data_IF_131985241536
#
_entry.id   IF_131985241536
#
_cell.length_a   1.000
_cell.length_b   1.000
_cell.length_c   1.000
_cell.angle_alpha   90.00
_cell.angle_beta   90.00
_cell.angle_gamma   90.00
#
_symmetry.space_group_name_H-M   'P 1'
#
loop_
_entity.id
_entity.type
_entity.pdbx_description
1 polymer ?
#
# COMPACT_ATOMS: atom_id res chain seq x y z
N UNK A 1 -10.42 -9.11 -17.77
CA UNK A 1 -9.20 -8.32 -18.75
C UNK A 1 -9.77 -6.70 -18.58
N UNK A 2 -8.58 -6.28 -17.42
CA UNK A 2 -9.33 -4.98 -17.59
C UNK A 2 -9.02 -4.31 -18.78
N UNK A 3 -10.42 -3.24 -19.14
CA UNK A 3 -10.80 -2.09 -19.88
C UNK A 3 -9.57 -0.89 -19.60
N UNK A 4 -8.27 -1.54 -20.75
CA UNK A 4 -7.38 -0.17 -21.18
C UNK A 4 -8.46 1.01 -21.63
N UNK A 5 -8.14 1.98 -21.14
CA UNK A 5 -9.27 3.29 -21.75
C UNK A 5 -9.25 3.17 -23.15
N UNK A 6 -10.37 2.57 -23.72
CA UNK A 6 -10.59 2.58 -25.33
C UNK A 6 -10.07 4.07 -25.88
N UNK A 7 -9.22 4.50 -26.63
CA UNK A 7 -9.16 5.91 -27.46
C UNK A 7 -9.85 5.62 -28.79
N UNK A 8 -10.15 4.30 -29.33
CA UNK A 8 -10.93 4.37 -30.97
C UNK A 8 -12.34 4.41 -30.73
N UNK A 9 -12.57 5.73 -30.19
CA UNK A 9 -13.80 6.51 -29.64
C UNK A 9 -13.59 7.49 -30.23
N UNK A 10 -15.24 8.59 -30.36
CA UNK A 10 -15.13 10.06 -30.49
C UNK A 10 -14.79 10.38 -29.05
N UNK A 11 -13.71 11.24 -29.37
CA UNK A 11 -13.46 12.23 -29.99
C UNK A 11 -12.01 11.68 -30.97
N UNK A 12 -11.09 10.86 -30.24
CA UNK A 12 -9.70 10.96 -30.61
C UNK A 12 -9.62 9.91 -31.35
N UNK A 13 -10.59 8.43 -31.68
CA UNK A 13 -10.10 7.73 -32.96
C UNK A 13 -8.83 7.56 -33.27
N UNK A 14 -8.26 6.96 -31.87
CA UNK A 14 -7.09 6.20 -32.46
C UNK A 14 -7.15 4.80 -33.07
N UNK A 15 -7.02 4.39 -34.04
CA UNK A 15 -7.17 3.06 -34.57
C UNK A 15 -5.66 2.33 -35.09
N UNK A 16 -4.82 2.66 -34.47
CA UNK A 16 -3.51 2.37 -34.37
C UNK A 16 -3.62 0.51 -33.55
N UNK A 17 -3.40 -0.23 -34.91
CA UNK A 17 -3.15 -1.83 -34.90
C UNK A 17 -1.78 -2.35 -34.85
N UNK A 18 -1.33 -2.58 -33.99
CA UNK A 18 0.46 -3.25 -33.55
C UNK A 18 0.15 -4.38 -35.10
N UNK A 19 -0.33 -5.26 -35.56
CA UNK A 19 -0.70 -6.48 -36.20
C UNK A 19 -0.63 -5.44 -37.83
N UNK A 20 -0.55 -4.45 -38.14
CA UNK A 20 -0.43 -3.85 -39.13
C UNK A 20 1.48 -3.52 -39.83
N UNK A 21 1.86 -3.49 -38.38
CA UNK A 21 3.85 -3.59 -38.42
C UNK A 21 4.19 -2.27 -39.05
N UNK A 22 3.53 -1.01 -39.10
CA UNK A 22 3.83 0.29 -39.08
C UNK A 22 4.57 0.68 -38.10
N UNK A 23 6.14 0.57 -38.01
CA UNK A 23 6.93 1.45 -37.43
C UNK A 23 7.43 2.73 -37.26
N UNK A 24 6.86 3.50 -38.32
CA UNK A 24 6.93 5.35 -38.40
C UNK A 24 5.85 6.27 -39.59
N UNK A 25 5.51 6.78 -38.86
CA UNK A 25 4.34 8.16 -39.93
C UNK A 25 5.47 9.33 -40.63
N UNK A 26 5.27 9.07 -41.54
CA UNK A 26 6.15 9.54 -42.80
C UNK A 26 5.60 10.48 -43.47
N UNK A 27 5.63 12.33 -42.62
CA UNK A 27 5.54 13.25 -43.24
C UNK A 27 5.75 13.54 -44.48
N UNK A 28 5.18 14.07 -45.24
CA UNK A 28 5.68 14.77 -46.79
C UNK A 28 5.24 16.16 -46.53
N UNK A 29 6.37 16.74 -47.08
CA UNK A 29 6.77 17.74 -47.44
C UNK A 29 5.66 18.17 -48.29
N UNK A 30 5.02 19.56 -48.28
CA UNK A 30 4.09 20.30 -48.98
C UNK A 30 2.47 19.77 -48.79
N UNK A 31 2.28 18.31 -47.78
CA UNK A 31 1.13 18.17 -47.20
C UNK A 31 0.85 18.51 -45.88
N UNK A 32 -0.55 19.14 -45.28
CA UNK A 32 -0.69 19.87 -44.42
C UNK A 32 -0.74 17.86 -43.62
N UNK A 33 -0.33 18.31 -41.98
CA UNK A 33 0.00 17.34 -40.75
C UNK A 33 -1.64 17.03 -40.54
N UNK A 34 -2.29 15.86 -40.24
CA UNK A 34 -3.29 15.27 -40.07
C UNK A 34 -3.16 15.08 -38.51
N UNK A 35 -4.31 15.62 -37.39
CA UNK A 35 -4.45 14.96 -36.05
C UNK A 35 -4.34 13.47 -36.25
N UNK A 36 -4.83 13.05 -36.73
CA UNK A 36 -4.96 11.31 -36.67
C UNK A 36 -3.56 10.67 -36.80
N UNK A 37 -2.68 11.01 -37.90
CA UNK A 37 -0.76 11.10 -37.88
C UNK A 37 0.00 11.23 -36.94
N UNK A 38 -0.64 12.30 -35.82
CA UNK A 38 -0.17 12.87 -34.88
C UNK A 38 -0.58 11.59 -33.77
N UNK A 39 -1.77 10.89 -33.72
CA UNK A 39 -1.99 10.15 -32.30
C UNK A 39 -1.65 9.03 -33.09
N UNK A 40 -1.25 8.26 -34.42
CA UNK A 40 -0.78 7.29 -34.65
C UNK A 40 0.68 7.42 -34.32
N UNK A 41 1.40 8.66 -34.67
CA UNK A 41 2.50 8.80 -34.22
C UNK A 41 3.17 8.18 -32.53
N UNK A 42 2.19 8.61 -31.86
CA UNK A 42 2.13 8.61 -30.25
C UNK A 42 2.02 7.22 -29.80
N UNK A 43 1.08 6.22 -30.46
CA UNK A 43 0.68 4.87 -30.24
C UNK A 43 1.18 3.91 -30.86
N UNK A 44 2.21 4.43 -31.79
CA UNK A 44 3.33 3.74 -32.30
C UNK A 44 4.49 3.42 -31.56
N UNK A 45 4.76 4.96 -31.16
CA UNK A 45 6.01 5.00 -29.91
C UNK A 45 5.71 4.50 -28.75
N UNK A 46 4.67 4.14 -28.15
CA UNK A 46 4.10 3.80 -26.97
C UNK A 46 4.28 2.55 -27.14
N UNK A 47 3.81 1.48 -28.25
CA UNK A 47 3.60 0.30 -28.30
C UNK A 47 5.27 -0.11 -28.17
N UNK A 48 6.16 0.72 -29.15
CA UNK A 48 7.89 0.04 -29.07
C UNK A 48 7.68 0.03 -27.31
N UNK A 49 7.79 1.35 -26.66
CA UNK A 49 8.07 1.24 -25.30
C UNK A 49 7.42 0.24 -24.58
N UNK A 50 6.21 0.10 -24.55
CA UNK A 50 5.69 -1.19 -24.29
C UNK A 50 6.12 -2.17 -24.26
N UNK A 51 6.45 -2.99 -25.53
CA UNK A 51 6.53 -3.71 -25.77
C UNK A 51 8.50 -4.69 -24.86
N UNK A 52 9.22 -3.12 -25.07
CA UNK A 52 10.60 -2.86 -24.40
C UNK A 52 10.36 -3.45 -22.99
N UNK A 53 9.56 -2.33 -22.47
CA UNK A 53 9.32 -2.52 -20.94
C UNK A 53 8.49 -3.76 -20.66
N UNK A 54 7.62 -4.42 -21.41
CA UNK A 54 7.09 -5.71 -21.37
C UNK A 54 8.37 -7.12 -20.94
N UNK A 55 9.41 -6.67 -22.31
CA UNK A 55 10.59 -7.96 -21.95
C UNK A 55 11.34 -7.89 -20.78
N UNK A 56 11.07 -6.24 -20.19
CA UNK A 56 12.33 -6.38 -19.20
C UNK A 56 11.24 -6.35 -17.56
N UNK A 57 9.52 -5.78 -17.69
CA UNK A 57 9.03 -5.87 -15.96
C UNK A 57 7.85 -6.59 -16.30
N UNK A 58 7.39 -7.39 -15.56
CA UNK A 58 6.15 -7.43 -15.32
C UNK A 58 5.10 -6.48 -14.97
N UNK A 59 3.64 -6.99 -15.18
CA UNK A 59 2.47 -5.91 -14.84
C UNK A 59 2.95 -5.82 -13.28
N UNK A 60 2.48 -4.14 -13.10
CA UNK A 60 2.90 -4.28 -11.34
C UNK A 60 4.40 -4.10 -10.77
N UNK A 61 5.20 -4.45 -11.60
CA UNK A 61 6.82 -4.50 -11.50
C UNK A 61 7.38 -2.97 -11.01
N UNK A 62 8.15 -2.80 -9.52
CA UNK A 62 8.94 -2.00 -9.19
C UNK A 62 9.91 -1.24 -10.21
N UNK A 63 10.23 -0.57 -10.81
CA UNK A 63 11.13 -0.02 -11.77
C UNK A 63 12.06 0.74 -10.77
N UNK A 64 12.08 1.76 -10.52
CA UNK A 64 12.87 2.52 -9.45
C UNK A 64 12.39 2.06 -8.33
N UNK A 65 13.26 2.04 -7.21
CA UNK A 65 13.18 1.77 -6.32
C UNK A 65 12.40 2.45 -5.21
N UNK A 66 10.81 2.96 -4.95
CA UNK A 66 10.02 2.61 -3.68
C UNK A 66 10.18 1.44 -2.73
N UNK A 67 10.25 1.89 -1.26
CA UNK A 67 9.85 1.00 -0.34
C UNK A 67 8.61 0.84 0.04
N UNK A 68 8.43 -0.17 0.72
CA UNK A 68 7.26 -0.77 1.21
C UNK A 68 7.19 -1.13 2.34
N UNK A 69 6.29 -0.30 3.67
CA UNK A 69 6.82 -0.56 4.83
C UNK A 69 4.81 -0.83 5.67
N UNK A 70 4.88 -2.01 6.64
CA UNK A 70 4.14 -2.20 7.17
C UNK A 70 4.39 -2.04 8.46
N UNK A 71 3.04 -1.30 9.06
CA UNK A 71 3.01 -1.03 10.59
C UNK A 71 1.75 -1.31 10.87
N UNK A 72 2.34 -2.49 11.89
CA UNK A 72 0.96 -3.12 12.70
C UNK A 72 1.05 -2.16 14.11
N UNK A 73 1.75 -1.82 14.38
CA UNK A 73 1.48 -1.01 15.45
C UNK A 73 1.39 0.55 15.15
N UNK A 74 0.33 1.30 14.88
CA UNK A 74 0.36 2.32 14.23
C UNK A 74 -0.62 3.20 15.29
N UNK A 75 -0.07 3.81 16.05
CA UNK A 75 -0.65 4.39 17.24
C UNK A 75 -1.56 5.47 17.13
N UNK A 76 -3.08 5.79 17.97
CA UNK A 76 -3.55 6.22 17.45
C UNK A 76 -4.30 7.34 18.48
N UNK A 77 -4.49 7.86 18.37
CA UNK A 77 -5.34 9.02 19.27
C UNK A 77 -6.59 9.69 18.94
N UNK A 78 -7.34 9.13 19.65
CA UNK A 78 -9.01 10.39 19.31
C UNK A 78 -8.98 11.36 20.62
N UNK A 79 -9.68 12.43 19.40
CA UNK A 79 -9.55 13.69 20.37
C UNK A 79 -11.13 14.25 20.27
N UNK A 80 -11.39 14.85 20.87
CA UNK A 80 -12.83 15.40 21.25
C UNK A 80 -13.02 16.03 19.40
N UNK A 81 -14.04 16.08 18.88
CA UNK A 81 -14.44 16.96 17.48
C UNK A 81 -14.48 18.37 17.46
N UNK A 82 -14.18 18.91 18.66
CA UNK A 82 -14.50 20.25 19.11
C UNK A 82 -13.37 20.98 20.76
N UNK A 83 -12.48 22.14 20.38
CA UNK A 83 -12.11 22.70 21.30
C UNK A 83 -12.27 23.96 21.26
N UNK A 84 -13.04 24.22 22.62
CA UNK A 84 -13.45 25.72 22.52
C UNK A 84 -14.08 26.57 21.43
N UNK A 85 -15.12 25.71 21.19
CA UNK A 85 -15.97 26.03 19.98
C UNK A 85 -15.51 26.04 18.48
N UNK A 86 -14.30 25.35 18.19
CA UNK A 86 -13.91 25.38 16.85
C UNK A 86 -14.09 23.80 16.77
N UNK A 87 -14.50 23.36 15.33
CA UNK A 87 -13.75 22.19 14.75
C UNK A 87 -12.52 21.68 14.75
N UNK A 88 -12.08 20.70 15.52
CA UNK A 88 -10.76 20.19 15.44
C UNK A 88 -10.12 19.83 13.78
N UNK A 89 -11.15 19.37 13.06
CA UNK A 89 -10.52 19.05 11.86
C UNK A 89 -10.16 19.87 11.04
N UNK A 90 -10.70 21.39 11.80
CA UNK A 90 -10.51 22.63 10.98
C UNK A 90 -9.05 22.56 11.15
N UNK A 91 -7.98 22.22 11.36
CA UNK A 91 -6.48 22.58 11.31
C UNK A 91 -6.06 21.74 12.03
N UNK A 92 -6.34 19.91 11.52
CA UNK A 92 -5.40 19.22 12.11
C UNK A 92 -3.92 18.69 10.86
N UNK A 93 -4.67 19.35 9.77
CA UNK A 93 -3.22 19.23 8.25
C UNK A 93 -2.05 19.54 9.08
N UNK A 94 -2.13 20.70 9.80
CA UNK A 94 -0.83 22.12 10.57
C UNK A 94 0.02 21.21 11.07
N UNK A 95 -0.90 19.78 11.92
CA UNK A 95 -0.23 19.46 13.05
C UNK A 95 0.70 17.98 12.39
N UNK A 96 0.54 17.40 11.58
CA UNK A 96 1.32 16.45 10.50
C UNK A 96 2.81 16.86 10.58
N UNK A 97 3.77 16.07 11.03
CA UNK A 97 5.22 16.35 11.21
C UNK A 97 5.18 17.09 12.32
N UNK A 98 4.30 17.72 12.67
CA UNK A 98 4.55 18.37 14.54
C UNK A 98 4.70 17.67 15.46
N UNK A 99 5.51 18.05 16.53
CA UNK A 99 5.61 17.89 18.13
C UNK A 99 4.33 17.74 19.01
N UNK A 100 3.47 16.98 19.49
CA UNK A 100 2.64 17.07 20.26
C UNK A 100 3.19 16.88 21.72
N UNK A 101 2.75 17.74 22.71
CA UNK A 101 3.04 17.26 24.14
C UNK A 101 1.44 17.14 25.19
N UNK A 102 1.22 16.23 25.42
CA UNK A 102 0.38 15.64 27.01
C UNK A 102 0.73 16.82 28.13
N UNK A 103 -0.04 17.56 28.49
CA UNK A 103 0.01 18.47 29.83
C UNK A 103 -0.32 17.60 30.91
N UNK A 104 -0.84 16.67 31.22
CA UNK A 104 -0.85 15.70 32.13
C UNK A 104 0.07 14.71 32.47
N UNK A 105 0.53 14.20 31.68
CA UNK A 105 1.38 12.54 31.32
C UNK A 105 2.65 13.81 31.38
N UNK A 106 2.60 14.39 30.43
CA UNK A 106 4.13 15.13 30.04
C UNK A 106 4.51 13.72 28.62
N UNK A 107 4.07 12.98 28.21
CA UNK A 107 4.07 12.33 26.78
C UNK A 107 4.49 13.29 26.04
N UNK A 108 5.44 13.12 24.89
CA UNK A 108 5.36 13.56 23.51
C UNK A 108 5.13 12.56 22.11
N UNK A 109 4.61 13.30 21.45
CA UNK A 109 4.62 12.40 20.24
C UNK A 109 5.23 13.20 18.59
N UNK A 110 5.52 12.77 17.74
CA UNK A 110 5.32 13.30 16.24
C UNK A 110 3.97 12.72 15.66
N UNK A 111 3.04 13.79 14.93
CA UNK A 111 2.27 13.41 13.98
C UNK A 111 2.30 12.82 12.66
N UNK A 112 1.79 11.42 12.41
CA UNK A 112 2.48 11.07 11.30
C UNK A 112 1.31 11.27 10.22
N UNK A 113 0.18 11.40 10.45
CA UNK A 113 -1.23 11.58 9.94
C UNK A 113 -2.62 11.33 10.35
N UNK A 114 -3.77 12.09 9.71
CA UNK A 114 -4.87 12.51 10.54
C UNK A 114 -5.84 12.07 9.93
N UNK A 115 -6.72 11.11 10.53
CA UNK A 115 -8.01 11.04 10.25
C UNK A 115 -9.18 11.94 10.98
N UNK A 116 -10.09 12.48 9.89
CA UNK A 116 -10.96 13.46 9.89
C UNK A 116 -12.30 12.61 10.21
N UNK A 117 -12.79 13.39 11.31
CA UNK A 117 -14.36 12.64 12.22
C UNK A 117 -15.56 11.97 10.92
N UNK A 118 -15.34 12.58 9.80
CA UNK A 118 -16.26 12.32 9.11
C UNK A 118 -16.10 10.81 8.42
N UNK A 119 -14.73 10.41 7.97
CA UNK A 119 -14.01 9.10 7.90
C UNK A 119 -13.83 8.30 8.83
N UNK A 120 -13.94 8.61 9.93
CA UNK A 120 -13.65 7.92 11.30
C UNK A 120 -14.91 6.56 11.72
N UNK A 121 -14.43 5.68 12.12
CA UNK A 121 -15.14 4.36 12.54
C UNK A 121 -16.18 4.84 14.00
N UNK A 122 -15.78 5.59 14.00
CA UNK A 122 -16.21 5.84 16.09
C UNK A 122 -16.50 7.74 15.69
N UNK A 123 -16.43 8.25 14.55
CA UNK A 123 -16.53 9.24 14.30
C UNK A 123 -16.01 10.48 15.09
N UNK A 124 -14.58 10.28 15.35
CA UNK A 124 -13.89 11.20 15.83
C UNK A 124 -12.83 11.38 15.51
N UNK A 125 -12.40 12.69 15.59
CA UNK A 125 -10.99 13.38 14.90
C UNK A 125 -9.65 12.22 15.55
N UNK A 126 -9.51 12.12 14.52
CA UNK A 126 -7.89 10.73 14.99
C UNK A 126 -6.72 11.34 14.74
N UNK A 127 -5.43 11.22 15.63
CA UNK A 127 -4.27 11.50 14.88
C UNK A 127 -3.72 10.48 15.18
N UNK A 128 -2.68 9.48 13.84
CA UNK A 128 -1.87 8.57 14.35
C UNK A 128 -0.50 9.35 14.71
N UNK A 129 0.20 8.91 15.14
CA UNK A 129 1.78 9.31 15.86
C UNK A 129 2.43 8.17 15.98
N UNK A 130 3.63 8.71 16.06
CA UNK A 130 4.50 7.90 16.66
C UNK A 130 5.33 8.82 17.96
N UNK A 131 5.32 7.62 18.98
CA UNK A 131 5.52 8.33 20.28
C UNK A 131 7.40 8.57 20.50
N UNK A 132 7.98 9.79 21.26
CA UNK A 132 9.12 9.92 21.63
C UNK A 132 9.80 9.36 22.66
N UNK A 133 8.55 10.37 23.83
CA UNK A 133 9.58 9.85 24.67
C UNK A 133 8.21 9.70 25.77
N UNK A 134 8.26 8.74 26.76
CA UNK A 134 7.45 8.37 27.93
C UNK A 134 7.56 9.59 28.67
N UNK A 135 6.19 9.28 29.81
CA UNK A 135 5.68 10.25 31.02
C UNK A 135 7.16 11.04 31.51
N UNK A 136 7.06 12.12 31.61
CA UNK A 136 8.48 12.43 32.46
C UNK A 136 8.24 12.54 34.15
N UNK A 137 6.62 11.67 34.55
CA UNK A 137 6.63 12.16 35.35
C UNK A 137 6.71 10.17 36.37
N UNK A 138 6.79 9.38 35.76
CA UNK A 138 6.93 7.99 36.04
C UNK A 138 8.23 7.62 35.54
N UNK A 139 8.42 7.54 34.14
CA UNK A 139 9.20 7.09 33.46
C UNK A 139 8.37 5.80 32.51
N UNK A 140 7.64 5.54 32.68
CA UNK A 140 6.61 4.11 32.10
C UNK A 140 5.13 4.24 31.61
N UNK A 141 4.84 5.35 31.78
CA UNK A 141 3.59 5.68 31.00
C UNK A 141 4.26 5.83 29.85
N UNK A 142 3.69 5.11 28.62
CA UNK A 142 3.97 5.67 26.99
C UNK A 142 3.39 6.18 26.00
N UNK A 143 2.00 6.22 26.85
CA UNK A 143 0.40 6.67 25.98
C UNK A 143 0.36 7.69 26.39
N UNK A 144 -0.83 8.75 25.86
CA UNK A 144 -1.32 9.75 26.27
C UNK A 144 -2.71 9.40 27.06
N UNK A 145 -3.07 9.86 27.98
CA UNK A 145 -4.58 9.63 29.08
C UNK A 145 -5.56 10.13 28.71
N UNK A 146 -6.68 9.57 28.46
CA UNK A 146 -8.10 9.82 28.41
C UNK A 146 -8.23 11.34 28.89
N UNK A 147 -9.26 12.28 27.97
CA UNK A 147 -9.33 13.48 28.58
C UNK A 147 -8.34 14.68 28.81
N UNK A 148 -7.34 14.16 28.34
CA UNK A 148 -5.85 15.34 28.56
C UNK A 148 -6.10 16.04 27.40
N UNK A 149 -4.98 16.93 27.88
CA UNK A 149 -4.95 18.60 27.12
C UNK A 149 -3.67 18.16 26.28
N UNK A 150 -3.87 18.22 24.50
CA UNK A 150 -2.51 18.27 24.35
C UNK A 150 -2.47 19.82 23.65
N UNK A 151 -0.88 20.05 23.35
CA UNK A 151 -0.26 20.94 23.35
C UNK A 151 0.56 20.53 21.98
N UNK A 152 1.01 21.74 20.74
CA UNK A 152 1.53 21.92 20.08
C UNK A 152 3.17 22.49 19.76
N UNK A 153 4.03 21.95 19.35
CA UNK A 153 5.38 23.18 19.48
C UNK A 153 5.40 24.06 18.31
N UNK A 154 4.15 24.35 17.48
CA UNK A 154 3.89 24.86 16.15
C UNK A 154 2.88 25.72 16.47
N UNK A 155 2.79 26.97 15.99
CA UNK A 155 1.37 27.53 16.06
C UNK A 155 0.28 27.55 15.11
N UNK A 156 -0.96 27.00 15.84
CA UNK A 156 -2.09 26.39 14.87
C UNK A 156 -2.91 27.56 14.65
N UNK A 157 -3.12 27.21 13.05
CA UNK A 157 -4.57 28.99 12.71
C UNK A 157 -5.32 27.77 12.64
N UNK A 158 -6.67 28.16 13.15
CA UNK A 158 -7.74 28.17 12.06
C UNK A 158 -8.75 29.35 12.04
N UNK A 159 -9.19 28.95 10.28
CA UNK A 159 -9.51 30.13 9.80
C UNK A 159 -11.06 30.07 9.87
N UNK A 160 -11.62 29.40 10.72
CA UNK A 160 -13.00 29.27 11.01
C UNK A 160 -13.75 30.01 12.32
N UNK A 161 -14.61 30.44 12.34
CA UNK A 161 -15.58 31.03 13.64
C UNK A 161 -14.56 31.90 14.43
N UNK A 162 -14.16 33.17 13.62
CA UNK A 162 -13.37 34.46 14.57
C UNK A 162 -11.68 34.14 14.77
N UNK A 163 -11.18 33.52 13.88
CA UNK A 163 -9.56 33.00 13.38
C UNK A 163 -9.09 32.95 14.69
N UNK A 164 -9.51 31.78 15.41
CA UNK A 164 -9.23 30.84 16.25
C UNK A 164 -7.01 30.74 16.14
N UNK A 165 -6.41 31.46 16.95
CA UNK A 165 -4.85 30.84 17.03
C UNK A 165 -4.78 30.25 18.21
N UNK A 166 -3.58 29.01 18.13
CA UNK A 166 -3.37 28.55 19.02
C UNK A 166 -1.95 28.96 18.85
N UNK A 167 -1.17 29.38 20.14
CA UNK A 167 0.57 29.58 20.01
C UNK A 167 1.04 28.87 20.91
N UNK A 168 2.22 28.39 20.46
CA UNK A 168 3.52 27.38 20.79
C UNK A 168 3.08 27.39 21.56
N UNK A 169 2.93 25.78 22.31
CA UNK A 169 2.68 25.62 24.06
C UNK A 169 1.28 25.58 24.76
N UNK A 170 0.11 25.85 23.91
CA UNK A 170 -1.01 26.44 24.15
C UNK A 170 -1.73 25.06 23.73
N UNK A 171 -2.85 24.83 24.98
CA UNK A 171 -3.84 23.62 24.60
C UNK A 171 -4.74 24.48 23.36
N UNK A 172 -4.58 23.16 22.16
CA UNK A 172 -5.17 23.10 20.99
C UNK A 172 -6.28 21.82 20.77
N UNK A 173 -6.38 20.85 21.68
CA UNK A 173 -7.24 19.60 21.54
C UNK A 173 -7.38 18.79 22.68
N UNK A 174 -8.47 18.46 23.32
CA UNK A 174 -8.75 17.37 24.26
C UNK A 174 -8.71 15.86 23.71
N UNK A 175 -7.80 14.75 24.36
CA UNK A 175 -8.08 13.57 23.76
C UNK A 175 -9.65 13.11 24.12
N UNK A 176 -9.77 11.88 23.69
CA UNK A 176 -11.74 11.62 24.33
C UNK A 176 -11.96 11.13 25.53
N UNK A 177 -12.90 11.51 25.74
CA UNK A 177 -12.79 11.08 27.06
C UNK A 177 -12.65 9.90 27.90
N UNK A 178 -12.97 8.73 27.00
CA UNK A 178 -12.87 7.16 27.09
C UNK A 178 -11.74 6.81 26.47
N UNK A 179 -10.88 5.62 26.31
CA UNK A 179 -10.30 4.77 25.71
C UNK A 179 -9.43 5.70 24.28
N UNK A 180 -8.90 6.94 25.13
CA UNK A 180 -8.02 7.97 23.52
C UNK A 180 -7.23 7.45 22.76
N UNK A 181 -6.33 6.16 23.57
CA UNK A 181 -5.51 5.90 22.93
C UNK A 181 -5.67 4.25 22.53
N UNK A 182 -5.67 4.01 21.05
CA UNK A 182 -5.51 2.86 20.07
C UNK A 182 -4.56 2.27 19.32
N UNK A 183 -4.77 1.19 19.45
CA UNK A 183 -3.82 0.49 18.11
C UNK A 183 -4.10 0.33 16.95
N UNK A 184 -3.59 1.18 15.79
CA UNK A 184 -4.48 0.76 14.52
C UNK A 184 -3.10 0.10 13.84
N UNK A 185 -3.36 -0.16 12.04
CA UNK A 185 -2.79 -0.66 11.41
C UNK A 185 -2.41 -0.22 9.90
N UNK A 186 -1.08 0.30 9.86
CA UNK A 186 -0.58 0.76 8.13
C UNK A 186 0.49 0.49 7.43
N UNK A 187 -0.45 0.33 6.24
CA UNK A 187 0.91 0.30 5.33
C UNK A 187 0.99 1.39 3.60
N UNK A 188 2.58 1.67 4.18
CA UNK A 188 3.05 2.93 3.08
C UNK A 188 3.94 2.61 2.27
N UNK A 189 4.31 3.29 1.10
CA UNK A 189 4.85 3.36 0.04
C UNK A 189 5.59 4.39 -0.10
N UNK A 190 7.04 4.50 -0.88
CA UNK A 190 7.83 5.54 -0.60
C UNK A 190 7.99 6.00 -1.83
N UNK A 191 8.01 7.17 -3.15
CA UNK A 191 7.92 7.59 -3.99
C UNK A 191 9.00 6.44 -4.82
N UNK A 192 8.27 6.30 -5.95
CA UNK A 192 9.15 5.37 -6.58
C UNK A 192 8.18 5.15 -8.36
N UNK A 193 8.78 4.52 -9.27
CA UNK A 193 8.43 3.88 -11.00
C UNK A 193 7.99 2.65 -10.40
N UNK A 194 6.56 2.60 -11.43
CA UNK A 194 6.27 1.08 -11.41
C UNK A 194 5.71 1.23 -12.66
N UNK A 195 6.34 -0.37 -13.17
CA UNK A 195 5.67 -0.62 -14.67
C UNK A 195 4.36 -1.18 -14.67
N UNK A 196 2.87 -0.40 -15.28
CA UNK A 196 1.82 -0.15 -15.43
C UNK A 196 1.11 -0.12 -16.69
N UNK A 197 0.47 -1.14 -17.20
CA UNK A 197 -0.27 -0.78 -18.64
C UNK A 197 0.73 -0.94 -19.41
N UNK A 198 1.87 -1.38 -19.74
CA UNK A 198 3.12 -0.49 -20.59
C UNK A 198 3.63 1.07 -20.62
N UNK A 199 3.28 1.53 -19.14
CA UNK A 199 3.74 2.69 -18.84
C UNK A 199 4.45 3.18 -17.58
N UNK A 200 5.10 3.86 -17.51
CA UNK A 200 6.05 3.67 -16.22
C UNK A 200 5.55 5.02 -15.54
N UNK A 201 4.52 4.56 -14.17
CA UNK A 201 4.20 5.40 -13.64
C UNK A 201 4.74 5.81 -12.69
N UNK A 202 4.32 7.21 -12.03
CA UNK A 202 5.50 7.21 -10.71
C UNK A 202 4.04 7.30 -9.60
N UNK A 203 4.74 6.93 -8.55
CA UNK A 203 3.83 6.76 -7.58
C UNK A 203 4.75 7.74 -6.25
N UNK A 204 4.10 8.63 -5.98
CA UNK A 204 3.88 10.00 -4.26
C UNK A 204 4.10 8.58 -3.05
N UNK A 205 4.45 9.29 -2.29
CA UNK A 205 4.80 9.26 -0.92
C UNK A 205 3.25 8.60 -0.49
N UNK A 206 2.66 7.26 -0.04
CA UNK A 206 1.37 7.32 1.21
C UNK A 206 1.25 6.15 2.20
N UNK A 207 0.37 6.74 2.52
CA UNK A 207 0.12 5.39 3.66
C UNK A 207 -1.63 5.41 3.76
N UNK A 208 -1.76 4.39 3.71
CA UNK A 208 -2.80 3.66 4.05
C UNK A 208 -3.15 3.18 5.28
N UNK A 209 -4.26 3.47 5.68
CA UNK A 209 -4.91 2.56 6.94
C UNK A 209 -5.55 1.50 6.62
N UNK A 210 -5.31 0.44 7.42
CA UNK A 210 -5.18 -1.14 7.26
C UNK A 210 -6.99 -1.48 8.04
N UNK A 211 -6.38 -0.90 9.35
CA UNK A 211 -7.72 -1.14 10.60
C UNK A 211 -7.01 0.38 11.80
N UNK A 212 -8.24 1.14 11.41
CA UNK A 212 -8.21 2.12 12.74
C UNK A 212 -7.64 1.98 13.75
N UNK A 213 -8.35 1.07 14.46
CA UNK A 213 -7.94 1.12 16.00
C UNK A 213 -8.30 -0.87 16.15
N UNK A 214 -7.63 -1.29 15.32
CA UNK A 214 -7.11 -2.72 15.35
C UNK A 214 -5.97 -2.67 14.54
N UNK A 215 -5.42 -4.19 15.17
CA UNK A 215 -3.58 -4.40 15.16
C UNK A 215 -3.81 -5.53 14.17
N UNK A 216 -5.04 -6.28 14.36
CA UNK A 216 -5.27 -7.47 13.66
C UNK A 216 -5.66 -7.74 11.95
N UNK A 217 -5.33 -6.72 11.28
CA UNK A 217 -5.95 -6.47 9.82
C UNK A 217 -5.97 -7.88 8.80
N UNK A 218 -6.94 -8.06 8.09
CA UNK A 218 -6.26 -9.48 7.12
C UNK A 218 -6.62 -8.85 5.46
N UNK A 219 -5.87 -8.52 4.78
CA UNK A 219 -6.18 -7.75 3.71
C UNK A 219 -5.14 -7.93 2.71
N UNK A 220 -5.62 -8.06 1.48
CA UNK A 220 -4.70 -7.25 0.12
C UNK A 220 -4.58 -6.50 -0.10
N UNK A 221 -3.07 -5.85 0.05
CA UNK A 221 -2.65 -4.35 -0.02
C UNK A 221 -1.84 -4.11 -1.09
N UNK A 222 -2.51 -3.31 -2.18
CA UNK A 222 -1.61 -3.03 -3.58
C UNK A 222 -2.32 -1.52 -4.19
N UNK A 223 -1.95 -1.20 -5.34
CA UNK A 223 -2.36 0.03 -5.83
C UNK A 223 -3.35 -0.34 -6.63
N UNK A 224 -4.44 0.59 -6.22
CA UNK A 224 -5.81 0.58 -7.33
C UNK A 224 -4.92 1.70 -8.92
N UNK A 225 -5.61 0.96 -9.59
CA UNK A 225 -5.36 1.93 -11.33
C UNK A 225 -6.17 3.07 -11.25
N UNK A 226 -5.88 4.41 -11.85
CA UNK A 226 -7.10 4.91 -11.93
C UNK A 226 -6.65 5.12 -13.34
N UNK A 227 -7.72 5.13 -14.36
CA UNK A 227 -7.17 5.85 -15.73
C UNK A 227 -8.46 7.06 -16.10
N UNK A 228 -7.91 7.72 -16.47
CA UNK A 228 -8.89 9.22 -16.83
C UNK A 228 -8.16 9.98 -17.73
N UNK A 229 -9.47 10.54 -18.22
CA UNK A 229 -9.12 11.95 -19.38
C UNK A 229 -9.31 13.05 -19.10
N UNK A 230 -8.05 13.93 -18.49
CA UNK A 230 -7.81 15.25 -18.20
C UNK A 230 -8.47 16.26 -19.46
N UNK A 231 -9.67 17.00 -19.06
CA UNK A 231 -9.96 17.64 -20.36
C UNK A 231 -9.48 19.28 -19.58
N UNK A 232 -9.25 20.41 -21.27
CA UNK A 232 -9.07 21.71 -20.66
C UNK A 232 -9.83 22.14 -19.83
N UNK A 233 -11.74 21.77 -19.50
CA UNK A 233 -12.56 22.15 -18.63
C UNK A 233 -11.92 22.11 -17.09
N UNK A 234 -11.22 20.66 -16.79
CA UNK A 234 -10.79 20.06 -16.02
C UNK A 234 -9.09 20.61 -15.38
N UNK A 235 -8.53 20.81 -16.02
CA UNK A 235 -6.87 21.62 -15.73
C UNK A 235 -6.90 22.69 -17.19
N UNK A 236 -6.76 23.79 -16.29
CA UNK A 236 -6.85 25.05 -16.68
C UNK A 236 -5.40 25.10 -17.43
N UNK A 237 -4.26 24.66 -17.05
CA UNK A 237 -2.82 24.42 -17.60
C UNK A 237 -3.06 24.11 -18.96
N UNK A 238 -3.98 23.12 -19.65
CA UNK A 238 -3.83 22.74 -20.56
C UNK A 238 -4.62 23.59 -21.83
N UNK A 239 -4.71 24.98 -21.41
CA UNK A 239 -5.66 25.85 -22.35
C UNK A 239 -4.29 26.57 -22.95
N UNK A 240 -4.30 27.31 -24.63
CA UNK A 240 -3.12 28.29 -24.81
C UNK A 240 -3.03 29.52 -24.29
N UNK A 241 -1.91 29.53 -23.27
CA UNK A 241 -2.12 30.23 -22.41
C UNK A 241 -0.95 31.30 -23.17
N UNK A 242 -1.18 32.54 -23.20
CA UNK A 242 -0.90 33.79 -23.73
C UNK A 242 -0.06 34.23 -22.45
N UNK A 243 1.51 35.08 -22.65
CA UNK A 243 2.27 35.43 -21.08
C UNK A 243 1.20 36.72 -20.74
N UNK A 244 0.65 36.05 -19.64
CA UNK A 244 -0.29 36.87 -18.69
C UNK A 244 -1.45 36.66 -18.46
N UNK A 245 -2.39 36.10 -19.07
CA UNK A 245 -3.49 35.45 -19.67
C UNK A 245 -4.39 34.29 -19.62
N UNK A 246 -4.90 33.54 -19.15
CA UNK A 246 -5.72 31.88 -19.51
C UNK A 246 -6.31 32.31 -20.34
N UNK A 247 -6.22 31.88 -21.82
CA UNK A 247 -7.32 32.02 -22.76
C UNK A 247 -8.17 30.22 -23.40
N UNK A 248 -9.28 30.70 -22.17
CA UNK A 248 -10.73 30.22 -21.90
C UNK A 248 -10.98 29.76 -23.12
N UNK A 249 -10.85 30.33 -24.29
CA UNK A 249 -11.37 30.22 -25.29
C UNK A 249 -10.41 29.19 -26.48
N UNK A 250 -9.61 29.17 -26.28
CA UNK A 250 -9.06 27.84 -27.09
C UNK A 250 -8.48 26.81 -26.19
N UNK A 251 -9.15 25.71 -25.99
CA UNK A 251 -8.75 24.12 -25.20
C UNK A 251 -7.52 23.72 -25.96
N UNK A 252 -6.68 23.31 -25.53
CA UNK A 252 -5.64 22.50 -25.60
C UNK A 252 -6.24 21.03 -26.00
N UNK A 253 -5.31 20.31 -25.85
CA UNK A 253 -5.25 18.54 -26.54
C UNK A 253 -5.97 18.12 -24.63
N UNK A 254 -6.42 17.32 -24.51
CA UNK A 254 -6.89 16.06 -23.26
C UNK A 254 -5.60 15.35 -23.17
N UNK A 255 -5.67 15.06 -21.74
CA UNK A 255 -4.10 14.03 -21.35
C UNK A 255 -5.03 12.44 -21.04
N UNK A 256 -4.64 10.96 -21.27
CA UNK A 256 -4.54 10.23 -20.77
C UNK A 256 -3.83 10.75 -19.64
N UNK A 257 -4.19 10.31 -18.64
CA UNK A 257 -3.84 9.94 -16.99
C UNK A 257 -3.90 8.86 -16.76
N UNK A 258 -2.96 7.89 -16.28
CA UNK A 258 -2.77 6.71 -15.23
C UNK A 258 -2.40 7.41 -13.75
N UNK A 259 -3.03 7.42 -12.97
CA UNK A 259 -2.65 7.35 -11.50
C UNK A 259 -2.72 5.86 -10.43
N UNK A 260 -2.08 6.01 -9.78
CA UNK A 260 -2.17 5.08 -8.84
C UNK A 260 -2.57 5.61 -7.36
N UNK A 261 -3.26 4.76 -6.52
CA UNK A 261 -3.05 4.95 -4.86
C UNK A 261 -3.04 3.47 -4.10
N UNK A 262 -2.67 3.30 -3.04
CA UNK A 262 -2.69 2.34 -2.01
C UNK A 262 -4.52 2.47 -1.46
N UNK A 263 -4.56 0.94 -2.19
CA UNK A 263 -6.11 0.22 -1.69
C UNK A 263 -6.28 -0.91 -0.81
N UNK A 264 -6.83 -1.36 -0.53
CA UNK A 264 -7.07 -2.75 0.45
C UNK A 264 -8.12 -3.13 -0.07
N UNK A 265 -7.99 -4.66 0.07
CA UNK A 265 -9.35 -5.72 -0.22
C UNK A 265 -9.26 -6.44 0.46
N UNK A 266 -10.46 -7.55 0.82
CA UNK A 266 -10.81 -8.28 1.89
C UNK A 266 -9.60 -9.70 0.86
N UNK A 267 -9.40 -10.70 1.72
CA UNK A 267 -8.70 -11.47 1.30
C UNK A 267 -9.46 -12.22 0.16
N UNK A 268 -10.58 -12.31 0.42
CA UNK A 268 -11.69 -13.03 -0.83
C UNK A 268 -12.34 -12.30 -1.93
N UNK A 269 -11.70 -11.17 -2.32
CA UNK A 269 -11.96 -10.53 -3.85
C UNK A 269 -10.78 -10.96 -4.45
N UNK A 270 -10.86 -11.52 -5.09
CA UNK A 270 -9.91 -12.22 -6.24
C UNK A 270 -10.15 -11.13 -7.72
N UNK A 271 -11.02 -10.35 -7.85
CA UNK A 271 -11.22 -9.43 -9.12
C UNK A 271 -9.89 -8.21 -8.89
N UNK A 272 -9.02 -8.57 -9.72
CA UNK A 272 -7.60 -7.94 -9.46
C UNK A 272 -7.53 -7.04 -10.80
N UNK A 273 -9.01 -6.21 -11.37
CA UNK A 273 -9.07 -5.98 -12.79
C UNK A 273 -8.43 -4.70 -12.85
N UNK A 274 -8.42 -3.79 -12.06
CA UNK A 274 -8.09 -2.67 -11.81
C UNK A 274 -6.62 -2.52 -10.68
N UNK A 275 -6.05 -3.49 -10.18
CA UNK A 275 -5.30 -3.60 -8.50
C UNK A 275 -3.94 -4.73 -8.80
N UNK A 276 -3.24 -4.10 -8.91
CA UNK A 276 -2.02 -5.06 -8.13
C UNK A 276 -1.69 -5.06 -6.91
N UNK A 277 -1.36 -5.82 -6.87
CA UNK A 277 -1.21 -6.85 -5.35
C UNK A 277 0.61 -6.38 -5.18
N UNK A 278 0.86 -5.50 -3.54
CA UNK A 278 1.94 -5.34 -3.11
C UNK A 278 2.42 -6.45 -1.98
N UNK A 279 1.14 -6.59 -1.00
CA UNK A 279 1.28 -7.26 0.01
C UNK A 279 0.11 -8.04 0.58
N UNK A 280 0.23 -8.51 0.97
CA UNK A 280 -0.90 -10.05 2.02
C UNK A 280 -0.61 -9.94 3.22
N UNK A 281 -1.36 -9.45 4.44
CA UNK A 281 -1.55 -9.23 5.70
C UNK A 281 -2.43 -10.00 6.12
N UNK A 282 -2.61 -10.74 6.84
CA UNK A 282 -3.70 -11.58 7.63
C UNK A 282 -3.32 -11.58 9.30
N UNK A 283 -4.53 -11.58 9.61
CA UNK A 283 -4.36 -11.52 11.20
C UNK A 283 -3.22 -10.63 11.91
N UNK A 284 -3.51 -9.72 10.94
CA UNK A 284 -2.12 -9.11 11.71
C UNK A 284 -0.21 -9.03 10.84
N UNK A 285 -0.28 -10.09 10.54
CA UNK A 285 0.98 -10.85 10.50
C UNK A 285 1.17 -10.72 8.62
N UNK A 286 2.19 -9.65 8.17
CA UNK A 286 2.78 -9.94 7.19
C UNK A 286 2.96 -11.14 6.45
N UNK A 287 1.82 -12.02 5.08
CA UNK A 287 2.33 -13.17 4.71
C UNK A 287 3.50 -13.21 3.07
N UNK A 288 3.22 -11.91 2.72
CA UNK A 288 3.94 -11.99 1.38
C UNK A 288 4.26 -10.60 0.96
N UNK A 289 5.43 -10.48 0.49
CA UNK A 289 5.94 -8.69 0.37
C UNK A 289 6.33 -9.24 -1.46
N UNK A 290 6.09 -8.36 -1.75
CA UNK A 290 6.78 -8.94 -3.36
C UNK A 290 7.68 -7.50 -3.69
N UNK A 291 8.58 -8.41 -2.86
CA UNK A 291 10.04 -7.68 -3.24
C UNK A 291 11.18 -7.62 -3.80
N UNK A 292 11.03 -8.24 -4.59
CA UNK A 292 11.58 -8.18 -5.89
C UNK A 292 10.75 -7.63 -7.37
N UNK A 293 11.53 -6.55 -8.06
CA UNK A 293 11.20 -6.06 -9.60
C UNK A 293 11.04 -7.45 -10.05
N UNK A 294 9.50 -7.93 -10.47
CA UNK A 294 9.28 -8.78 -11.23
C UNK A 294 9.80 -8.81 -12.47
N UNK A 295 10.89 -9.48 -12.98
CA UNK A 295 11.00 -9.62 -14.61
C UNK A 295 10.78 -10.50 -15.24
N UNK A 296 10.74 -9.79 -16.23
CA UNK A 296 9.74 -10.65 -17.55
C UNK A 296 10.61 -12.16 -17.97
N UNK A 297 10.80 -12.11 -19.18
CA UNK A 297 11.91 -13.29 -19.77
C UNK A 297 13.21 -13.13 -19.68
N UNK A 298 13.95 -11.83 -18.66
CA UNK A 298 15.10 -11.95 -18.31
C UNK A 298 15.22 -12.71 -16.86
N UNK A 299 14.34 -12.57 -16.27
CA UNK A 299 14.26 -13.72 -14.96
C UNK A 299 14.02 -15.20 -15.37
N UNK A 300 13.75 -15.55 -16.27
CA UNK A 300 13.34 -17.07 -16.70
C UNK A 300 15.10 -17.37 -17.43
N UNK A 301 15.40 -16.62 -18.20
CA UNK A 301 17.11 -16.69 -18.75
C UNK A 301 17.55 -16.92 -17.72
N UNK A 302 17.93 -15.88 -16.33
CA UNK A 302 18.55 -16.07 -15.32
C UNK A 302 18.94 -17.27 -13.84
N UNK A 303 17.00 -17.50 -14.07
CA UNK A 303 16.52 -18.81 -13.62
C UNK A 303 17.81 -20.09 -14.03
N UNK A 304 16.91 -19.93 -15.56
CA UNK A 304 17.90 -21.02 -16.15
C UNK A 304 19.28 -21.26 -16.08
N UNK A 305 20.10 -20.02 -15.88
CA UNK A 305 21.20 -20.10 -16.00
C UNK A 305 21.83 -20.44 -15.13
N UNK A 306 21.39 -20.17 -13.49
CA UNK A 306 21.48 -20.09 -12.11
C UNK A 306 21.14 -21.73 -12.24
N UNK A 307 20.13 -22.71 -12.46
CA UNK A 307 19.77 -23.74 -12.30
C UNK A 307 20.51 -24.66 -13.69
N UNK A 308 21.14 -24.49 -14.30
CA UNK A 308 22.32 -24.86 -15.07
C UNK A 308 23.67 -25.02 -14.52
N UNK A 309 24.17 -23.57 -13.54
CA UNK A 309 24.75 -24.22 -12.83
C UNK A 309 25.04 -24.60 -11.45
N UNK A 310 23.95 -24.07 -10.79
CA UNK A 310 24.28 -24.79 -9.51
C UNK A 310 22.96 -25.81 -8.81
N UNK A 311 21.58 -26.09 -9.75
CA UNK A 311 21.17 -26.88 -9.61
C UNK A 311 19.86 -26.48 -8.71
N UNK A 312 19.25 -27.15 -7.86
CA UNK A 312 18.48 -26.87 -6.31
C UNK A 312 19.19 -26.36 -5.11
N UNK A 313 19.63 -25.29 -4.55
CA UNK A 313 20.44 -24.83 -3.42
C UNK A 313 19.59 -24.33 -2.40
N UNK A 314 19.88 -23.89 -1.12
CA UNK A 314 19.35 -23.40 0.04
C UNK A 314 20.26 -22.42 0.44
N UNK A 315 19.75 -20.96 0.58
CA UNK A 315 20.78 -20.10 1.26
C UNK A 315 20.83 -19.72 2.54
N UNK A 316 19.34 -20.02 2.94
CA UNK A 316 19.56 -19.84 4.45
C UNK A 316 17.85 -21.38 4.80
N UNK A 317 18.40 -21.44 5.40
CA UNK A 317 17.88 -23.20 5.59
C UNK A 317 16.51 -22.79 6.49
N UNK A 318 15.45 -23.74 5.94
CA UNK A 318 14.14 -23.92 6.47
C UNK A 318 14.57 -25.07 7.70
N UNK A 319 14.55 -24.33 8.62
CA UNK A 319 13.76 -25.58 10.60
C UNK A 319 12.66 -25.87 10.44
N UNK A 320 12.51 -27.75 10.22
CA UNK A 320 11.56 -27.96 9.92
C UNK A 320 11.02 -28.80 11.30
N UNK A 321 9.72 -28.25 12.22
CA UNK A 321 9.45 -28.85 13.67
C UNK A 321 7.64 -29.40 13.37
N UNK A 322 7.56 -30.96 14.50
CA UNK A 322 6.60 -30.84 14.14
C UNK A 322 6.01 -30.15 15.69
N UNK A 323 4.94 -29.84 15.45
CA UNK A 323 4.03 -29.42 16.39
C UNK A 323 1.94 -30.34 16.29
N UNK A 324 1.84 -30.30 17.54
CA UNK A 324 1.11 -30.61 17.20
C UNK A 324 -0.20 -30.01 16.92
N UNK A 325 -1.17 -29.71 15.77
CA UNK A 325 -2.30 -29.11 15.33
C UNK A 325 -3.52 -28.43 16.29
N UNK A 326 -4.16 -29.22 17.45
CA UNK A 326 -4.73 -28.85 18.45
C UNK A 326 -3.93 -28.73 19.25
N UNK A 327 -4.17 -27.44 20.47
CA UNK A 327 -4.24 -27.34 21.54
C UNK A 327 -4.53 -27.73 22.24
N UNK A 328 -4.48 -28.79 23.05
CA UNK A 328 -5.14 -29.48 23.78
C UNK A 328 -5.44 -29.04 25.76
N UNK A 329 -4.62 -27.82 25.87
CA UNK A 329 -4.39 -26.87 26.95
C UNK A 329 -3.63 -27.87 28.10
N UNK A 330 -3.25 -29.20 27.84
CA UNK A 330 -2.27 -30.13 28.86
C UNK A 330 -0.88 -30.16 28.40
N UNK A 331 -0.37 -29.37 27.79
CA UNK A 331 1.23 -29.17 27.33
C UNK A 331 1.49 -29.78 26.12
N UNK A 332 0.42 -30.38 25.32
CA UNK A 332 0.79 -30.58 23.92
C UNK A 332 1.62 -29.80 23.08
N UNK A 333 1.78 -28.54 23.71
CA UNK A 333 2.23 -27.40 22.72
C UNK A 333 1.32 -27.65 21.44
N UNK A 334 0.27 -27.70 21.31
CA UNK A 334 -0.11 -27.60 19.75
C UNK A 334 -0.42 -26.03 19.39
N UNK A 335 -0.48 -25.80 18.26
CA UNK A 335 -0.77 -24.30 17.71
C UNK A 335 -1.75 -23.55 17.46
N UNK A 336 -2.58 -24.52 17.55
CA UNK A 336 -3.82 -24.01 17.17
C UNK A 336 -5.36 -24.51 18.26
N UNK A 337 -6.42 -23.47 18.21
CA UNK A 337 -7.46 -23.63 19.31
C UNK A 337 -8.35 -24.44 18.69
N UNK A 338 -9.65 -25.18 19.39
CA UNK A 338 -10.25 -26.27 19.07
C UNK A 338 -11.02 -24.93 17.95
N UNK A 339 -11.69 -25.74 16.59
CA UNK A 339 -12.52 -25.27 16.06
C UNK A 339 -12.12 -23.99 14.81
N UNK A 340 -10.60 -23.41 15.34
CA UNK A 340 -10.06 -22.77 14.28
C UNK A 340 -9.12 -24.37 13.03
N UNK A 341 -9.07 -23.60 11.67
CA UNK A 341 -8.84 -24.62 10.25
C UNK A 341 -7.09 -23.75 10.57
N UNK A 342 -6.54 -24.99 9.56
CA UNK A 342 -4.64 -25.05 9.72
C UNK A 342 -4.81 -23.94 8.35
N UNK A 343 -4.12 -23.82 7.92
CA UNK A 343 -3.64 -22.74 6.50
C UNK A 343 -4.13 -23.72 5.40
N UNK A 344 -4.28 -25.07 5.24
CA UNK A 344 -5.16 -26.12 3.95
C UNK A 344 -6.50 -25.87 4.48
N UNK A 345 -6.99 -25.15 5.34
CA UNK A 345 -8.47 -25.64 5.30
C UNK A 345 -8.97 -26.77 6.28
N UNK A 346 -8.22 -27.35 6.79
CA UNK A 346 -8.45 -28.92 7.59
C UNK A 346 -9.20 -28.22 8.50
N UNK A 347 -10.36 -28.64 9.87
CA UNK A 347 -10.33 -28.43 10.82
C UNK A 347 -8.99 -28.76 11.52
N UNK A 348 -8.83 -28.23 12.54
CA UNK A 348 -7.56 -28.94 13.33
C UNK A 348 -8.18 -29.95 14.25
N UNK A 349 -7.43 -31.20 15.00
CA UNK A 349 -7.97 -32.16 15.13
C UNK A 349 -6.72 -32.83 16.29
N UNK A 350 -6.53 -33.56 17.11
CA UNK A 350 -5.63 -34.52 17.63
C UNK A 350 -5.09 -35.68 16.67
N UNK A 351 -5.67 -36.22 15.60
CA UNK A 351 -4.79 -36.66 14.92
C UNK A 351 -4.41 -36.18 13.95
N UNK A 352 -4.03 -34.95 13.96
CA UNK A 352 -3.26 -33.86 13.03
C UNK A 352 -1.90 -33.45 13.66
N UNK A 353 -1.16 -33.73 13.10
CA UNK A 353 0.10 -32.74 13.47
C UNK A 353 0.54 -31.21 12.22
N UNK A 354 1.47 -30.25 12.75
CA UNK A 354 1.82 -29.40 11.76
C UNK A 354 3.54 -29.58 11.64
N UNK A 355 3.75 -29.83 10.41
CA UNK A 355 5.12 -28.80 10.12
C UNK A 355 5.15 -27.49 9.85
N UNK A 356 6.03 -27.00 11.27
CA UNK A 356 5.96 -25.80 11.05
C UNK A 356 7.51 -25.10 10.37
N UNK A 357 7.62 -24.59 9.25
CA UNK A 357 8.28 -24.29 8.76
C UNK A 357 8.88 -23.17 8.87
N UNK A 358 10.21 -22.95 9.15
CA UNK A 358 10.39 -21.70 9.60
C UNK A 358 10.82 -20.57 8.38
N UNK A 359 10.57 -19.14 8.76
CA UNK A 359 11.16 -18.07 7.42
C UNK A 359 12.79 -18.96 7.04
N UNK A 360 13.16 -18.47 5.50
CA UNK A 360 14.22 -19.29 5.03
C UNK A 360 14.14 -19.14 3.45
N UNK A 361 15.41 -19.24 2.36
CA UNK A 361 15.58 -18.44 1.26
C UNK A 361 16.77 -19.88 0.68
N UNK A 362 15.95 -20.35 -0.45
CA UNK A 362 16.44 -21.13 -1.71
C UNK A 362 16.08 -20.89 -3.40
N UNK A 363 16.72 -21.62 -4.04
CA UNK A 363 16.70 -21.44 -5.54
C UNK A 363 16.34 -22.34 -5.82
N UNK A 364 15.01 -22.69 -6.30
CA UNK A 364 14.13 -23.81 -6.77
C UNK A 364 13.67 -23.69 -8.26
N UNK A 365 14.50 -24.48 -8.93
CA UNK A 365 14.63 -24.15 -10.77
C UNK A 365 15.00 -22.85 -11.11
N UNK A 366 16.12 -22.32 -10.03
CA UNK A 366 17.14 -21.42 -10.56
C UNK A 366 16.17 -19.96 -10.29
N UNK A 367 14.67 -20.06 -9.68
CA UNK A 367 13.69 -19.49 -9.09
C UNK A 367 14.04 -19.28 -7.57
N UNK A 368 14.23 -17.79 -6.69
CA UNK A 368 14.25 -17.38 -5.83
C UNK A 368 13.29 -17.56 -5.20
N UNK A 369 13.25 -18.34 -3.78
CA UNK A 369 12.00 -18.65 -3.14
C UNK A 369 12.52 -17.84 -1.69
N UNK A 370 11.55 -17.05 -1.33
CA UNK A 370 12.14 -16.30 0.23
C UNK A 370 10.60 -16.36 1.33
N UNK A 371 10.80 -16.78 2.28
CA UNK A 371 9.49 -17.04 3.13
C UNK A 371 10.34 -16.13 4.37
N UNK A 372 9.17 -14.62 4.70
CA UNK A 372 9.78 -14.13 5.72
C UNK A 372 8.83 -14.63 6.81
N UNK A 373 7.63 -15.20 7.41
CA UNK A 373 7.03 -15.82 7.94
C UNK A 373 7.50 -17.51 8.26
N UNK A 374 6.86 -18.01 9.19
CA UNK A 374 7.16 -19.42 9.40
C UNK A 374 5.53 -20.15 8.64
N UNK A 375 5.93 -21.00 7.64
CA UNK A 375 4.60 -21.77 7.33
C UNK A 375 4.42 -22.51 7.65
N UNK A 376 2.95 -23.67 7.94
CA UNK A 376 2.31 -24.78 8.68
C UNK A 376 2.14 -25.78 7.41
N UNK A 377 2.43 -26.77 7.39
CA UNK A 377 2.33 -27.85 6.48
C UNK A 377 1.28 -28.66 7.13
N UNK A 378 0.44 -29.64 6.92
CA UNK A 378 -0.94 -30.14 7.53
C UNK A 378 -0.01 -31.91 7.21
N UNK A 379 0.38 -32.86 8.46
CA UNK A 379 0.87 -33.69 7.87
C UNK A 379 -0.01 -34.58 8.97
N UNK A 380 -0.48 -35.48 8.01
CA UNK A 380 -1.58 -36.52 9.04
C UNK A 380 -0.29 -37.39 9.92
N UNK A 381 -1.30 -37.64 11.41
CA UNK A 381 -0.22 -38.68 12.38
C UNK A 381 -0.40 -40.03 11.57
N UNK A 382 0.67 -40.80 11.56
CA UNK A 382 0.96 -42.05 11.27
C UNK A 382 0.34 -42.55 12.10
N UNK A 383 -0.72 -43.47 11.99
CA UNK A 383 -1.21 -44.71 13.17
C UNK A 383 -0.83 -45.80 13.00
N UNK A 384 0.00 -46.16 12.28
CA UNK A 384 0.78 -47.90 12.07
C UNK A 384 2.15 -47.58 11.63
N UNK A 385 2.76 -48.81 12.52
CA UNK A 385 4.21 -48.63 12.26
C UNK A 385 4.33 -49.79 11.62
N UNK A 386 5.44 -49.63 10.95
CA UNK A 386 5.76 -50.79 9.90
C UNK A 386 7.53 -51.12 10.30
N UNK A 387 7.63 -52.04 10.39
CA UNK A 387 9.29 -52.57 11.06
C UNK A 387 10.23 -52.23 9.70
N UNK A 388 11.34 -51.70 9.74
CA UNK A 388 12.06 -52.12 8.59
C UNK A 388 12.61 -52.59 8.56
N UNK A 389 12.85 -53.77 7.90
CA UNK A 389 13.92 -54.92 8.41
C UNK A 389 14.84 -54.77 7.17
#
# INVERSE_FOLDING_TARGET
MSQITNLNVSPYYDDFDPTDNFHRVLFKPGYPVQARELTSLQSILQNQIERFGQHFFKEGAKVIPGNTAYNQNYHAIELNNTYQGVPVDAYTDQLIGSKITGKTTGVTAVVDSVLLSSDSERGNTTLYVTYIASSNQDNTTSVFASGESLSSEVQILSGLLGNSSFAPGETFAITAATNASSVGSSFSVINGVYFIRGNFVNVDDETLVLDQYSNTPSYRIGFYINEEIITSDQDESLTDNSTGFNNYAAPGADRLRISVSLFKKPLTNLNDQNFIELAVVENGILRTKSVETQYSVVSDELARRTYDESGHYVITPFDVKVRESLNDNMGNNGVLEEGQLTSAGTPVDDDLALYQISPGKAFVKGYEIETITSTNADCPKPRVTKTIE
#
